data_IF_703168425708
#
_entry.id   IF_703168425708
#
_cell.length_a   1.000
_cell.length_b   1.000
_cell.length_c   1.000
_cell.angle_alpha   90.00
_cell.angle_beta   90.00
_cell.angle_gamma   90.00
#
_symmetry.space_group_name_H-M   'P 1'
#
loop_
_entity.id
_entity.type
_entity.pdbx_description
1 polymer ?
#
# COMPACT_ATOMS: atom_id res chain seq x y z
N UNK A 1 10.95 10.43 24.05
CA UNK A 1 9.92 11.34 22.58
C UNK A 1 8.87 10.22 22.09
N UNK A 2 7.68 10.13 22.91
CA UNK A 2 6.59 9.43 22.07
C UNK A 2 6.02 10.41 20.97
N UNK A 3 6.48 9.04 20.21
CA UNK A 3 6.58 10.09 18.13
C UNK A 3 4.65 9.75 17.75
N UNK A 4 4.13 11.04 17.59
CA UNK A 4 2.19 10.92 17.85
C UNK A 4 2.39 10.17 16.02
N UNK A 5 1.45 9.22 16.30
CA UNK A 5 0.99 8.72 14.72
C UNK A 5 0.03 9.71 14.35
N UNK A 6 -0.09 9.45 13.34
CA UNK A 6 -1.13 10.53 12.63
C UNK A 6 -1.81 9.35 11.46
N UNK A 7 -3.02 9.38 11.01
CA UNK A 7 -3.35 9.28 9.92
C UNK A 7 -3.79 9.70 8.70
N UNK A 8 -3.13 8.88 7.70
CA UNK A 8 -3.00 9.25 6.38
C UNK A 8 -3.95 8.77 5.46
N UNK A 9 -4.33 9.62 4.93
CA UNK A 9 -5.48 9.07 3.58
C UNK A 9 -4.54 8.90 2.51
N UNK A 10 -4.24 7.69 1.64
CA UNK A 10 -3.56 7.13 0.59
C UNK A 10 -4.38 6.74 -0.64
N UNK A 11 -4.17 7.05 -1.59
CA UNK A 11 -4.93 6.77 -3.06
C UNK A 11 -3.71 6.13 -4.08
N UNK A 12 -4.20 5.10 -3.95
CA UNK A 12 -2.78 4.15 -4.54
C UNK A 12 -3.10 2.90 -6.06
N UNK A 13 -2.81 3.23 -7.28
CA UNK A 13 -2.63 2.66 -8.07
C UNK A 13 -1.38 1.48 -8.34
N UNK A 14 -2.01 0.50 -8.74
CA UNK A 14 -1.21 -0.67 -8.90
C UNK A 14 -1.62 -1.37 -10.58
N UNK A 15 -0.37 -0.96 -11.54
CA UNK A 15 -0.29 -1.33 -12.70
C UNK A 15 0.52 -3.05 -12.89
N UNK A 16 0.41 -4.05 -12.72
CA UNK A 16 1.13 -5.15 -12.96
C UNK A 16 1.89 -4.98 -14.64
N UNK A 17 2.74 -4.94 -14.47
CA UNK A 17 3.75 -5.82 -16.26
C UNK A 17 2.93 -6.34 -16.76
N UNK A 18 2.38 -6.24 -18.10
CA UNK A 18 2.16 -7.85 -18.72
C UNK A 18 3.45 -8.63 -18.84
N UNK A 19 2.81 -9.91 -18.31
CA UNK A 19 3.53 -11.24 -18.74
C UNK A 19 2.98 -12.47 -19.60
N UNK A 20 3.37 -12.20 -21.12
CA UNK A 20 3.07 -13.07 -21.95
C UNK A 20 2.00 -12.26 -22.65
N UNK A 21 0.51 -12.99 -22.59
CA UNK A 21 -0.61 -12.98 -23.14
C UNK A 21 -1.69 -11.96 -22.84
N UNK A 22 -1.41 -12.47 -21.30
CA UNK A 22 -2.26 -11.54 -20.15
C UNK A 22 -2.18 -10.11 -20.26
N UNK A 23 -3.35 -10.03 -20.33
CA UNK A 23 -4.15 -8.53 -19.98
C UNK A 23 -4.49 -8.23 -18.32
N UNK A 24 -3.08 -7.57 -17.64
CA UNK A 24 -3.65 -7.57 -16.30
C UNK A 24 -4.67 -6.13 -16.31
N UNK A 25 -5.50 -6.01 -15.31
CA UNK A 25 -6.24 -4.92 -15.44
C UNK A 25 -5.68 -3.93 -14.15
N UNK A 26 -5.23 -2.52 -14.81
CA UNK A 26 -5.10 -1.82 -13.24
C UNK A 26 -6.05 -1.48 -11.65
N UNK A 27 -5.53 -1.75 -10.54
CA UNK A 27 -6.81 -1.32 -10.00
C UNK A 27 -6.12 -0.08 -8.82
N UNK A 28 -7.42 0.23 -8.33
CA UNK A 28 -7.16 1.38 -7.80
C UNK A 28 -7.40 0.96 -6.21
N UNK A 29 -6.71 1.74 -5.19
CA UNK A 29 -6.72 1.00 -3.85
C UNK A 29 -6.63 2.66 -3.10
N UNK A 30 -7.73 2.25 -2.21
CA UNK A 30 -7.50 3.75 -1.33
C UNK A 30 -7.96 3.01 -0.27
N UNK A 31 -6.80 4.03 1.05
CA UNK A 31 -6.53 3.35 2.16
C UNK A 31 -6.32 4.23 3.51
N UNK A 32 -6.40 3.48 4.43
CA UNK A 32 -5.72 4.98 5.66
C UNK A 32 -4.57 4.43 6.30
N UNK A 33 -3.63 4.76 6.44
CA UNK A 33 -2.30 4.28 7.12
C UNK A 33 -2.07 5.33 8.34
N UNK A 34 -1.97 4.63 9.48
CA UNK A 34 -1.34 5.53 10.63
C UNK A 34 0.21 5.13 10.66
N UNK A 35 0.74 6.86 10.41
CA UNK A 35 2.65 6.38 10.08
C UNK A 35 2.61 7.94 10.97
N UNK A 36 4.21 7.82 11.31
CA UNK A 36 5.00 9.05 11.78
C UNK A 36 4.74 10.48 10.60
N UNK A 37 4.88 9.83 9.84
CA UNK A 37 5.95 10.71 8.83
C UNK A 37 4.77 9.91 7.00
N UNK A 38 3.89 10.79 6.25
CA UNK A 38 4.04 10.63 4.90
C UNK A 38 4.82 9.65 4.18
N UNK A 39 6.52 9.79 4.37
CA UNK A 39 7.02 8.90 3.46
C UNK A 39 7.17 7.11 4.34
N UNK A 40 6.57 7.09 5.67
CA UNK A 40 6.62 6.08 6.71
C UNK A 40 4.76 5.29 5.79
N UNK A 41 4.14 6.25 5.96
CA UNK A 41 2.63 5.92 5.70
C UNK A 41 2.20 4.83 3.98
N UNK A 42 3.45 6.17 3.02
CA UNK A 42 3.21 5.31 1.74
C UNK A 42 4.32 3.92 1.49
N UNK A 43 5.12 3.75 3.15
CA UNK A 43 6.16 3.12 2.45
C UNK A 43 5.50 1.77 2.98
N UNK A 44 4.77 1.86 3.90
CA UNK A 44 3.24 0.66 5.16
C UNK A 44 2.69 0.08 3.68
N UNK A 45 2.29 1.10 3.25
CA UNK A 45 0.88 0.91 2.04
C UNK A 45 1.62 0.23 1.05
N UNK A 46 2.48 0.36 0.57
CA UNK A 46 3.56 -0.62 -0.83
C UNK A 46 3.86 -1.92 0.09
N UNK A 47 4.33 -2.02 1.01
CA UNK A 47 4.99 -3.44 1.72
C UNK A 47 3.42 -4.13 1.69
N UNK A 48 1.96 -3.35 2.14
CA UNK A 48 1.01 -4.51 2.35
C UNK A 48 0.44 -4.50 1.07
N UNK A 49 0.41 -4.11 0.03
CA UNK A 49 0.45 -4.17 -1.15
C UNK A 49 1.72 -5.29 -1.58
N UNK A 50 2.09 -5.16 -1.58
CA UNK A 50 3.09 -6.50 -2.21
C UNK A 50 2.85 -7.82 -1.39
N UNK A 51 2.52 -7.98 -0.27
CA UNK A 51 2.24 -9.11 -0.01
C UNK A 51 1.18 -9.68 -0.28
N UNK A 52 -0.04 -8.23 0.01
CA UNK A 52 -1.34 -8.69 -0.54
C UNK A 52 -1.51 -9.52 -2.29
N UNK A 53 -0.46 -9.28 -2.94
CA UNK A 53 -0.19 -9.19 -4.48
C UNK A 53 0.99 -11.05 -4.74
N UNK A 54 0.76 -11.36 -3.35
CA UNK A 54 1.84 -12.79 -3.45
C UNK A 54 0.82 -14.00 -3.95
N UNK A 55 1.19 -15.17 -4.59
CA UNK A 55 0.37 -16.19 -5.53
C UNK A 55 1.01 -17.13 -5.23
N UNK A 56 0.47 -18.25 -4.88
CA UNK A 56 1.33 -19.59 -4.42
C UNK A 56 1.60 -20.01 -6.10
N UNK A 57 3.13 -19.84 -6.09
CA UNK A 57 3.19 -20.94 -7.71
C UNK A 57 2.83 -22.35 -7.39
N UNK A 58 2.42 -22.95 -8.67
CA UNK A 58 2.30 -24.38 -8.73
C UNK A 58 3.28 -25.60 -7.75
N UNK A 59 4.20 -24.97 -7.56
CA UNK A 59 5.55 -25.97 -6.61
C UNK A 59 4.61 -25.42 -5.23
N UNK A 60 3.68 -25.15 -4.62
CA UNK A 60 3.81 -23.88 -3.14
C UNK A 60 4.37 -22.74 -2.66
N UNK A 61 5.37 -21.94 -3.89
CA UNK A 61 6.15 -20.83 -3.30
C UNK A 61 5.43 -19.75 -3.41
N UNK A 62 5.54 -18.90 -1.94
CA UNK A 62 4.48 -17.37 -2.77
C UNK A 62 5.68 -17.05 -3.25
N UNK A 63 5.08 -16.08 -4.45
CA UNK A 63 5.90 -15.45 -5.97
C UNK A 63 5.13 -14.15 -5.56
N UNK A 64 5.84 -13.20 -5.62
CA UNK A 64 5.66 -11.52 -5.96
C UNK A 64 4.44 -11.89 -7.60
N UNK A 65 3.71 -11.49 -7.70
CA UNK A 65 3.00 -10.57 -8.58
C UNK A 65 3.66 -9.54 -9.28
N UNK A 66 4.20 -8.50 -8.26
CA UNK A 66 4.11 -6.89 -8.57
C UNK A 66 5.08 -6.63 -7.85
N UNK A 67 5.89 -5.82 -8.61
CA UNK A 67 6.97 -5.02 -7.69
C UNK A 67 6.77 -4.09 -7.19
N UNK A 68 7.16 -2.73 -6.86
CA UNK A 68 7.52 -2.34 -6.70
C UNK A 68 7.15 -1.28 -7.44
N UNK A 69 7.86 -0.78 -8.81
CA UNK A 69 7.59 -0.26 -10.17
C UNK A 69 6.30 -0.42 -10.50
N UNK A 70 5.43 -1.57 -10.01
CA UNK A 70 3.97 -1.53 -10.45
C UNK A 70 3.16 -0.47 -9.81
N UNK A 71 3.47 0.29 -8.58
CA UNK A 71 2.85 0.65 -7.87
C UNK A 71 2.98 2.21 -7.94
N UNK A 72 1.95 2.80 -7.87
CA UNK A 72 2.03 4.65 -8.44
C UNK A 72 1.16 5.20 -7.10
N UNK A 73 1.56 5.48 -6.10
CA UNK A 73 1.37 6.40 -5.51
C UNK A 73 0.34 7.81 -5.74
N UNK A 74 -0.76 8.05 -5.94
CA UNK A 74 -1.17 9.01 -6.45
C UNK A 74 -1.37 10.32 -5.43
N UNK A 75 -1.58 10.18 -4.37
CA UNK A 75 -2.27 10.87 -3.67
C UNK A 75 -1.84 10.48 -1.63
N UNK A 76 -1.31 10.83 -1.06
CA UNK A 76 -1.01 10.57 0.61
C UNK A 76 -1.40 12.13 1.35
N UNK A 77 -2.35 12.29 1.96
CA UNK A 77 -2.45 13.32 2.58
C UNK A 77 -3.05 13.13 4.04
N UNK A 78 -2.72 14.04 5.22
CA UNK A 78 -3.12 13.95 6.27
C UNK A 78 -4.57 14.10 6.43
N UNK A 79 -5.19 12.88 6.82
CA UNK A 79 -6.41 12.37 7.75
C UNK A 79 -6.91 13.13 8.26
N UNK A 80 -7.34 14.36 8.59
CA UNK A 80 -7.69 15.22 10.01
C UNK A 80 -8.85 14.50 10.89
N UNK A 81 -9.66 13.71 10.14
CA UNK A 81 -10.97 13.15 11.11
C UNK A 81 -10.11 12.19 12.10
N UNK A 82 -9.09 11.30 11.88
CA UNK A 82 -8.58 10.56 13.23
C UNK A 82 -8.01 11.21 13.92
N UNK A 83 -8.46 11.58 14.80
CA UNK A 83 -7.41 11.93 16.30
C UNK A 83 -7.83 10.83 17.18
N UNK A 84 -6.39 10.55 17.09
CA UNK A 84 -6.63 8.74 18.07
C UNK A 84 -6.14 9.70 19.64
N UNK A 85 -7.50 9.77 19.97
CA UNK A 85 -7.36 9.92 21.76
C UNK A 85 -6.45 8.93 22.23
N UNK A 86 -5.77 9.20 22.86
CA UNK A 86 -4.75 8.13 23.57
C UNK A 86 -5.51 8.34 25.26
N UNK A 87 -6.56 7.05 25.61
CA UNK A 87 -7.10 7.05 26.68
C UNK A 87 -5.81 6.77 27.69
N UNK A 88 -5.69 8.22 28.59
CA UNK A 88 -4.55 7.73 29.40
C UNK A 88 -5.18 6.91 30.53
#
# INVERSE_FOLDING_TARGET
MSKQLKAYAISVSVKPKPVGAMKCIGRAYHGISMAESPKCAKEQVILSLLDHFKEYDGSGIKKPLINRDCITINSCKLHDDFKLVQKK
#
